data_IF_365998320667
#
_entry.id   IF_365998320667
#
_cell.length_a   1.000
_cell.length_b   1.000
_cell.length_c   1.000
_cell.angle_alpha   90.00
_cell.angle_beta   90.00
_cell.angle_gamma   90.00
#
_symmetry.space_group_name_H-M   'P 1'
#
loop_
_entity.id
_entity.type
_entity.pdbx_description
1 polymer ?
#
# COMPACT_ATOMS: atom_id res chain seq x y z
N UNK A 1 -14.23 21.62 -13.35
CA UNK A 1 -15.54 20.31 -13.25
C UNK A 1 -16.13 20.13 -12.00
N UNK A 2 -16.91 20.20 -11.56
CA UNK A 2 -17.37 19.54 -10.18
C UNK A 2 -17.09 18.16 -9.92
N UNK A 3 -16.05 18.05 -8.96
CA UNK A 3 -15.76 16.67 -9.06
C UNK A 3 -17.32 15.18 -8.94
N UNK A 4 -17.38 14.47 -9.66
CA UNK A 4 -18.19 13.47 -9.93
C UNK A 4 -18.21 12.32 -9.31
N UNK A 5 -17.11 11.97 -8.40
CA UNK A 5 -17.10 11.21 -7.19
C UNK A 5 -15.61 11.45 -7.17
N UNK A 6 -15.22 10.77 -5.23
CA UNK A 6 -14.02 11.05 -4.55
C UNK A 6 -14.07 9.18 -4.45
N UNK A 7 -12.82 8.88 -4.32
CA UNK A 7 -12.19 7.60 -3.30
C UNK A 7 -12.33 7.82 -2.31
N UNK A 8 -12.81 6.46 -1.96
CA UNK A 8 -12.51 6.45 -0.70
C UNK A 8 -11.74 5.51 0.25
N UNK A 9 -10.87 5.74 0.51
CA UNK A 9 -10.07 3.94 0.75
C UNK A 9 -9.64 4.29 2.22
N UNK A 10 -9.46 3.09 2.78
CA UNK A 10 -8.77 2.12 4.10
C UNK A 10 -7.75 1.25 4.20
N UNK A 11 -7.42 1.75 5.29
CA UNK A 11 -6.08 0.66 5.41
C UNK A 11 -6.59 -0.79 6.33
N UNK A 12 -6.64 -1.73 5.58
CA UNK A 12 -7.18 -3.16 6.16
C UNK A 12 -6.42 -4.05 6.05
N UNK A 13 -6.89 -5.65 6.30
CA UNK A 13 -6.19 -6.46 6.45
C UNK A 13 -4.72 -6.81 7.33
N UNK A 14 -4.98 -5.96 8.91
CA UNK A 14 -4.35 -5.60 9.68
C UNK A 14 -4.27 -6.84 10.94
N UNK A 15 -4.94 -7.83 10.67
CA UNK A 15 -5.16 -8.94 11.53
C UNK A 15 -3.98 -10.20 11.11
N UNK A 16 -3.48 -9.98 12.31
CA UNK A 16 -2.37 -11.78 12.56
C UNK A 16 -2.47 -12.46 13.20
N UNK A 17 -2.42 -13.99 12.74
CA UNK A 17 -2.52 -14.81 13.44
C UNK A 17 -3.91 -15.05 14.21
N UNK A 18 -3.33 -15.45 15.12
CA UNK A 18 -5.04 -14.81 15.97
C UNK A 18 -5.51 -13.88 16.55
N UNK A 19 -4.51 -12.61 16.11
CA UNK A 19 -5.36 -11.46 16.71
C UNK A 19 -6.17 -10.49 15.55
N UNK A 20 -7.38 -10.52 16.02
CA UNK A 20 -7.93 -9.60 15.02
C UNK A 20 -7.76 -7.91 15.20
N UNK A 21 -7.71 -7.62 14.01
CA UNK A 21 -7.39 -5.96 14.31
C UNK A 21 -8.38 -5.47 13.26
N UNK A 22 -9.30 -4.47 13.54
CA UNK A 22 -10.08 -3.71 12.64
C UNK A 22 -11.70 -4.16 11.98
N UNK A 23 -12.62 -4.24 12.00
CA UNK A 23 -13.53 -4.68 11.16
C UNK A 23 -14.17 -4.20 10.22
N UNK A 24 -12.72 -5.22 9.11
CA UNK A 24 -13.09 -5.38 7.69
C UNK A 24 -14.23 -5.87 6.73
N UNK A 25 -14.97 -6.88 7.51
CA UNK A 25 -15.81 -7.20 7.14
C UNK A 25 -16.94 -6.00 7.05
N UNK A 26 -16.86 -4.64 8.05
CA UNK A 26 -17.90 -4.17 8.13
C UNK A 26 -17.31 -2.75 7.22
N UNK A 27 -15.64 -2.52 7.07
CA UNK A 27 -15.39 -1.38 6.77
C UNK A 27 -15.53 -1.45 5.00
N UNK A 28 -14.90 -2.56 4.72
CA UNK A 28 -14.70 -2.89 2.60
C UNK A 28 -15.60 -3.03 2.27
N UNK A 29 -17.19 -3.25 2.44
CA UNK A 29 -18.43 -2.67 1.77
C UNK A 29 -18.49 -0.95 1.42
N UNK A 30 -18.02 -0.67 2.25
CA UNK A 30 -18.30 1.14 2.54
C UNK A 30 -17.23 1.97 1.58
N UNK A 31 -16.09 1.48 1.18
CA UNK A 31 -14.62 1.93 0.92
C UNK A 31 -15.16 1.83 -1.04
N UNK A 32 -14.44 2.53 -1.98
CA UNK A 32 -13.87 2.05 -3.52
C UNK A 32 -12.66 1.65 -3.48
N UNK A 33 -11.58 2.18 -2.43
CA UNK A 33 -10.15 1.38 -2.45
C UNK A 33 -9.98 0.98 -0.81
N UNK A 34 -9.34 -0.60 -1.14
CA UNK A 34 -8.14 -1.36 -0.16
C UNK A 34 -7.08 -1.11 -0.09
N UNK A 35 -6.38 -0.45 0.82
CA UNK A 35 -5.03 -0.02 0.72
C UNK A 35 -4.80 -1.54 2.08
N UNK A 36 -4.44 -3.05 1.28
CA UNK A 36 -3.90 -4.18 2.11
C UNK A 36 -2.85 -4.67 2.64
N UNK A 37 -2.28 -4.78 3.86
CA UNK A 37 -1.16 -4.85 4.87
C UNK A 37 -0.69 -6.29 4.33
N UNK A 38 0.79 -6.73 4.01
CA UNK A 38 1.20 -6.82 3.24
C UNK A 38 2.58 -7.78 3.80
N UNK A 39 2.19 -7.96 5.41
CA UNK A 39 2.96 -9.09 6.35
C UNK A 39 4.19 -8.34 7.08
N UNK A 40 4.66 -7.14 7.15
CA UNK A 40 5.48 -6.77 7.50
C UNK A 40 5.35 -6.04 8.69
N UNK A 41 4.23 -4.81 8.29
CA UNK A 41 3.68 -4.20 9.79
C UNK A 41 2.42 -4.81 10.70
N UNK A 42 2.17 -5.43 9.19
CA UNK A 42 0.57 -6.30 10.02
C UNK A 42 0.13 -7.33 8.68
N UNK A 43 -0.56 -7.89 8.94
CA UNK A 43 -1.10 -9.08 7.93
C UNK A 43 -0.47 -10.22 8.39
N UNK A 44 -0.94 -11.28 7.59
CA UNK A 44 -0.44 -12.63 7.33
C UNK A 44 -0.71 -13.43 6.14
N UNK A 45 -0.11 -14.36 5.39
CA UNK A 45 -0.96 -15.35 3.60
C UNK A 45 -2.11 -15.18 4.18
N UNK A 46 -3.00 -15.60 5.22
CA UNK A 46 -4.44 -16.23 5.41
C UNK A 46 -5.03 -14.86 5.57
N UNK A 47 -4.83 -13.89 6.19
CA UNK A 47 -5.59 -12.55 6.11
C UNK A 47 -5.50 -12.03 4.69
N UNK A 48 -4.00 -11.95 4.48
CA UNK A 48 -4.12 -11.34 2.42
C UNK A 48 -5.21 -11.97 1.75
N UNK A 49 -5.05 -13.08 1.74
CA UNK A 49 -5.83 -13.91 1.10
C UNK A 49 -7.43 -13.52 1.23
N UNK A 50 -7.84 -13.32 2.47
CA UNK A 50 -9.21 -13.21 2.94
C UNK A 50 -9.52 -11.91 2.73
N UNK A 51 -8.72 -10.93 2.83
CA UNK A 51 -8.82 -9.64 2.11
C UNK A 51 -9.34 -9.57 1.13
N UNK A 52 -8.40 -9.74 0.16
CA UNK A 52 -8.47 -9.31 -1.25
C UNK A 52 -9.81 -10.62 -1.73
N UNK A 53 -9.96 -11.41 -1.22
CA UNK A 53 -11.51 -11.97 -1.40
C UNK A 53 -12.99 -11.24 -1.10
N UNK A 54 -12.13 -10.72 -0.11
CA UNK A 54 -13.76 -9.57 0.48
C UNK A 54 -13.80 -8.34 0.13
N UNK A 55 -12.62 -8.06 -0.87
CA UNK A 55 -12.90 -6.54 -1.74
C UNK A 55 -13.12 -6.80 -3.06
N UNK A 56 -12.92 -7.96 -3.76
CA UNK A 56 -13.29 -8.40 -4.75
C UNK A 56 -14.79 -8.62 -5.18
N UNK A 57 -14.87 -9.55 -3.86
CA UNK A 57 -16.89 -9.81 -3.74
C UNK A 57 -17.61 -8.31 -3.46
N UNK A 58 -16.64 -7.14 -3.27
CA UNK A 58 -17.33 -6.06 -2.86
C UNK A 58 -17.07 -4.92 -3.94
N UNK A 59 -16.51 -5.32 -5.03
CA UNK A 59 -15.95 -4.69 -6.43
C UNK A 59 -15.11 -3.38 -5.85
N UNK A 60 -14.33 -3.70 -4.50
CA UNK A 60 -13.38 -2.88 -3.99
C UNK A 60 -11.90 -2.98 -4.71
N UNK A 61 -11.49 -1.63 -5.17
CA UNK A 61 -10.04 -1.77 -6.15
C UNK A 61 -9.03 -1.91 -5.24
N UNK A 62 -7.86 -3.19 -5.41
CA UNK A 62 -6.95 -3.54 -4.31
C UNK A 62 -5.54 -2.77 -4.55
N UNK A 63 -4.73 -2.37 -3.36
CA UNK A 63 -3.87 -1.70 -3.47
C UNK A 63 -2.60 -2.39 -2.36
N UNK A 64 -1.38 -2.34 -2.49
CA UNK A 64 -0.73 -3.04 -1.96
C UNK A 64 -0.47 -1.52 -0.49
N UNK A 65 0.17 -1.87 1.05
CA UNK A 65 0.25 -1.24 1.62
C UNK A 65 1.55 -1.51 2.83
N UNK A 66 2.50 -1.22 1.69
CA UNK A 66 4.17 -1.73 2.26
C UNK A 66 4.46 -1.03 3.21
N UNK A 67 4.65 -1.53 4.40
CA UNK A 67 5.09 -1.08 5.70
C UNK A 67 7.10 -1.40 6.09
N UNK A 68 7.14 -1.12 6.97
CA UNK A 68 8.96 -1.09 7.67
C UNK A 68 8.95 -2.79 8.43
N UNK A 69 9.38 -3.57 8.73
CA UNK A 69 9.40 -4.49 8.68
C UNK A 69 8.82 -4.85 10.92
N UNK A 70 8.10 -4.30 10.97
CA UNK A 70 8.28 -3.94 12.65
C UNK A 70 7.35 -4.41 13.18
N UNK A 71 6.29 -5.29 12.90
CA UNK A 71 4.82 -5.95 13.61
C UNK A 71 4.80 -5.61 14.92
N UNK A 72 5.92 -6.00 15.57
CA UNK A 72 5.46 -5.13 17.65
C UNK A 72 5.11 -3.93 17.22
N UNK A 73 5.87 -2.61 16.42
CA UNK A 73 5.36 -1.50 16.47
C UNK A 73 4.62 -0.91 15.31
N UNK A 74 3.84 -2.00 14.92
CA UNK A 74 2.99 -1.84 13.53
C UNK A 74 3.12 -0.88 12.54
N UNK A 75 4.59 -1.40 12.18
CA UNK A 75 5.29 -0.34 11.50
C UNK A 75 5.75 0.95 11.81
N UNK A 76 5.13 1.69 12.71
CA UNK A 76 4.99 3.00 12.90
C UNK A 76 5.72 3.47 14.14
N UNK A 77 7.12 2.60 14.01
CA UNK A 77 8.56 3.11 14.68
C UNK A 77 9.77 3.56 13.47
N UNK A 78 9.91 4.90 13.49
CA UNK A 78 10.90 5.22 12.66
C UNK A 78 12.68 3.78 13.02
N UNK A 79 12.62 3.27 11.81
CA UNK A 79 13.99 3.17 11.39
C UNK A 79 15.51 3.04 10.51
N UNK A 80 16.43 3.21 11.07
CA UNK A 80 17.60 3.81 10.04
C UNK A 80 17.23 2.48 9.02
N UNK A 81 17.06 2.84 7.70
CA UNK A 81 17.10 2.08 6.49
C UNK A 81 17.36 3.07 5.67
N UNK A 82 18.64 1.95 4.45
CA UNK A 82 19.14 2.55 3.37
C UNK A 82 17.84 2.19 2.15
N UNK A 83 17.91 3.59 1.22
CA UNK A 83 17.26 3.32 0.31
C UNK A 83 16.84 1.88 -0.32
N UNK A 84 17.83 1.35 -0.91
CA UNK A 84 18.25 -0.51 -1.11
C UNK A 84 16.85 -1.25 -0.48
N UNK A 85 17.73 -1.38 0.65
CA UNK A 85 16.57 -1.66 1.37
C UNK A 85 14.94 -1.31 1.85
N UNK A 86 14.75 -0.16 1.38
CA UNK A 86 13.25 0.59 0.90
C UNK A 86 12.70 -0.08 -0.12
N UNK A 87 13.72 -0.18 -1.17
CA UNK A 87 13.24 -0.95 -2.53
C UNK A 87 12.47 -2.49 -2.47
N UNK A 88 13.85 -3.15 -1.57
CA UNK A 88 13.67 -4.59 -1.25
C UNK A 88 12.35 -5.07 -0.58
N UNK A 89 12.36 -4.04 0.32
CA UNK A 89 10.76 -4.05 1.23
C UNK A 89 9.77 -3.88 0.74
N UNK A 90 9.40 -2.84 -0.38
CA UNK A 90 8.67 -2.71 -1.09
C UNK A 90 8.06 -3.40 -2.19
N UNK A 91 9.53 -4.17 -3.30
CA UNK A 91 9.37 -5.42 -3.61
C UNK A 91 8.44 -6.48 -3.67
N UNK A 92 9.16 -7.09 -2.02
CA UNK A 92 8.60 -8.16 -1.46
C UNK A 92 7.21 -8.08 -1.29
N UNK A 93 6.41 -7.18 -0.48
CA UNK A 93 5.10 -6.58 0.12
C UNK A 93 4.73 -6.66 -1.62
N UNK A 94 4.55 -5.97 -2.23
CA UNK A 94 3.72 -5.82 -3.60
C UNK A 94 3.94 -6.95 -4.25
N UNK A 95 4.56 -7.55 -4.51
CA UNK A 95 4.63 -9.17 -5.09
C UNK A 95 4.05 -10.25 -4.41
N UNK A 96 3.86 -10.57 -3.13
CA UNK A 96 3.15 -11.12 -2.63
C UNK A 96 1.71 -11.13 -2.44
N UNK A 97 1.23 -9.25 -2.54
CA UNK A 97 -0.36 -8.69 -2.29
C UNK A 97 -0.32 -9.43 -3.68
N UNK A 98 0.58 -8.82 -5.15
CA UNK A 98 0.09 -9.18 -6.22
C UNK A 98 -0.44 -10.55 -6.93
N UNK A 99 0.33 -11.64 -6.24
CA UNK A 99 0.94 -13.06 -6.39
C UNK A 99 -0.86 -13.72 -5.76
N UNK A 100 -1.10 -12.91 -4.40
CA UNK A 100 -2.43 -13.28 -4.20
C UNK A 100 -3.68 -12.58 -5.16
N UNK A 101 -3.54 -11.63 -5.46
CA UNK A 101 -4.73 -10.75 -6.24
C UNK A 101 -4.91 -11.87 -7.47
N UNK A 102 -3.76 -12.14 -8.20
CA UNK A 102 -3.57 -12.41 -9.40
C UNK A 102 -4.17 -14.52 -9.74
N UNK A 103 -4.08 -14.83 -8.22
CA UNK A 103 -4.88 -16.49 -8.21
C UNK A 103 -6.42 -16.24 -8.12
N UNK A 104 -6.62 -14.69 -7.39
CA UNK A 104 -8.02 -14.42 -7.24
C UNK A 104 -8.52 -13.73 -9.18
N UNK A 105 -8.12 -13.75 -9.59
CA UNK A 105 -8.42 -13.39 -11.13
C UNK A 105 -8.06 -11.67 -10.70
N UNK A 106 -7.78 -10.70 -9.77
CA UNK A 106 -7.17 -9.83 -9.77
C UNK A 106 -6.52 -8.99 -9.83
N UNK A 107 -5.69 -7.56 -10.09
CA UNK A 107 -4.85 -7.03 -10.02
C UNK A 107 -4.76 -5.88 -9.12
N UNK A 108 -3.49 -5.17 -8.63
CA UNK A 108 -3.25 -4.15 -7.70
C UNK A 108 -3.85 -2.90 -8.62
N UNK A 109 -3.96 -1.67 -8.10
CA UNK A 109 -3.99 -0.61 -8.66
C UNK A 109 -3.53 0.14 -8.18
N UNK A 110 -2.87 0.70 -6.88
CA UNK A 110 -2.50 1.64 -6.50
C UNK A 110 -1.17 0.64 -5.03
N UNK A 111 -0.40 1.32 -4.66
CA UNK A 111 0.13 1.39 -3.45
C UNK A 111 0.28 2.64 -2.86
N UNK A 112 0.13 2.49 -1.24
CA UNK A 112 0.42 2.97 -0.16
C UNK A 112 1.15 2.97 0.84
N UNK A 113 1.92 3.50 1.04
CA UNK A 113 2.90 2.91 2.23
C UNK A 113 2.28 3.16 3.68
N UNK A 114 2.37 2.45 4.47
CA UNK A 114 1.90 2.34 6.07
C UNK A 114 2.84 3.10 6.57
N UNK A 115 2.52 3.71 8.04
CA UNK A 115 3.02 4.11 9.12
C UNK A 115 4.61 5.08 8.82
N UNK A 116 5.35 4.40 9.54
CA UNK A 116 6.47 5.20 9.35
C UNK A 116 7.21 5.76 8.38
N UNK A 117 7.22 4.35 7.49
CA UNK A 117 7.61 4.67 5.64
C UNK A 117 7.01 5.75 4.72
N UNK A 118 5.77 5.93 5.36
CA UNK A 118 4.54 6.90 4.78
C UNK A 118 5.25 8.85 5.10
N UNK A 119 5.60 8.70 6.45
CA UNK A 119 5.76 9.78 7.19
C UNK A 119 7.65 10.05 7.15
N UNK A 120 8.79 9.10 6.84
CA UNK A 120 9.52 9.34 6.14
C UNK A 120 9.65 9.81 5.26
N UNK A 121 8.95 9.37 4.28
CA UNK A 121 9.10 9.63 2.52
C UNK A 121 8.49 11.14 2.55
N UNK A 122 7.51 11.93 3.15
CA UNK A 122 7.04 13.30 3.32
C UNK A 122 8.47 13.87 3.90
N UNK A 123 9.49 13.73 4.72
CA UNK A 123 10.51 14.42 4.84
C UNK A 123 11.95 14.06 4.37
N UNK A 124 11.56 13.08 3.42
CA UNK A 124 12.96 12.58 2.58
C UNK A 124 12.10 12.33 1.27
N UNK A 125 11.81 13.12 -0.10
CA UNK A 125 11.61 12.36 -0.97
C UNK A 125 11.94 11.58 -2.12
N UNK A 126 13.54 11.24 -1.79
CA UNK A 126 14.31 10.18 -2.43
C UNK A 126 13.45 8.41 -1.66
N UNK A 127 12.60 8.45 -0.43
CA UNK A 127 11.72 7.64 -0.66
C UNK A 127 10.72 7.27 -1.59
N UNK A 128 9.73 8.76 -1.56
CA UNK A 128 8.97 8.73 -2.89
C UNK A 128 9.45 8.13 -4.07
N UNK A 129 10.44 8.20 -4.32
CA UNK A 129 11.61 8.26 -5.86
C UNK A 129 11.97 6.39 -5.71
N UNK A 130 12.15 6.26 -4.57
CA UNK A 130 12.80 4.45 -4.53
C UNK A 130 11.26 3.87 -4.62
N UNK A 131 10.22 4.31 -3.85
CA UNK A 131 8.58 3.59 -4.08
C UNK A 131 8.05 3.85 -5.61
N UNK A 132 8.56 4.67 -6.60
CA UNK A 132 7.75 4.70 -7.31
C UNK A 132 8.74 4.20 -8.57
N UNK A 133 9.98 3.87 -8.33
CA UNK A 133 11.01 2.91 -9.06
C UNK A 133 10.47 1.72 -8.88
N UNK A 134 10.41 0.92 -7.52
CA UNK A 134 9.58 -0.41 -7.73
C UNK A 134 8.45 -0.25 -8.48
N UNK A 135 7.77 0.42 -8.40
CA UNK A 135 6.50 0.30 -8.47
C UNK A 135 6.33 0.34 -10.01
N UNK A 136 7.21 1.12 -11.00
CA UNK A 136 7.70 0.97 -12.16
C UNK A 136 7.84 0.08 -12.67
N UNK A 137 9.22 -0.75 -12.01
CA UNK A 137 9.35 -1.89 -12.38
C UNK A 137 8.30 -2.87 -12.47
N UNK A 138 7.78 -3.23 -11.90
CA UNK A 138 6.25 -4.26 -11.46
C UNK A 138 5.04 -3.68 -12.29
N UNK A 139 4.42 -2.52 -12.43
CA UNK A 139 3.43 -2.43 -13.42
C UNK A 139 3.51 -0.84 -13.39
N UNK A 140 3.86 -0.10 -14.14
CA UNK A 140 3.67 1.38 -14.53
C UNK A 140 2.19 1.58 -14.62
N UNK A 141 1.23 0.52 -14.37
CA UNK A 141 -0.32 1.49 -14.21
C UNK A 141 -1.01 1.70 -12.52
N UNK A 142 0.51 0.88 -11.91
CA UNK A 142 0.52 1.33 -10.37
C UNK A 142 -0.01 2.98 -9.82
N UNK A 143 -0.92 3.21 -9.41
CA UNK A 143 -1.09 4.80 -8.74
C UNK A 143 -0.16 4.84 -7.26
N UNK A 144 0.25 5.73 -7.03
CA UNK A 144 0.95 6.11 -5.77
C UNK A 144 0.30 7.08 -4.91
N UNK A 145 0.05 6.40 -4.13
CA UNK A 145 -1.44 7.45 -2.93
C UNK A 145 0.05 7.73 -1.92
N UNK A 146 -0.19 9.18 -2.12
CA UNK A 146 0.69 10.17 -1.28
C UNK A 146 0.02 10.97 -0.28
N UNK A 147 0.41 11.86 0.70
CA UNK A 147 0.73 12.54 1.78
C UNK A 147 -0.23 13.67 1.29
N UNK A 148 -1.63 14.64 1.24
CA UNK A 148 -1.90 15.59 0.78
C UNK A 148 -1.19 16.50 1.58
N UNK A 149 -0.96 17.56 1.11
CA UNK A 149 0.30 18.22 1.78
C UNK A 149 1.45 18.82 1.68
N UNK A 150 2.02 17.19 0.98
CA UNK A 150 3.82 16.97 0.48
C UNK A 150 3.97 17.65 -0.56
N UNK A 151 5.11 17.89 -1.18
CA UNK A 151 5.30 18.87 -2.09
C UNK A 151 4.85 18.30 -3.35
N UNK A 152 4.01 19.09 -3.73
CA UNK A 152 3.00 18.49 -5.11
C UNK A 152 4.28 18.85 -6.31
N UNK A 153 5.04 19.61 -6.13
CA UNK A 153 6.07 20.05 -7.18
C UNK A 153 7.23 18.86 -7.82
N UNK A 154 7.63 18.16 -6.35
CA UNK A 154 8.65 17.58 -6.27
C UNK A 154 7.82 16.00 -6.49
N UNK A 155 6.75 15.94 -5.74
CA UNK A 155 5.72 14.48 -6.72
C UNK A 155 5.42 14.39 -8.18
N UNK A 156 4.77 15.65 -8.60
CA UNK A 156 4.81 15.11 -9.93
C UNK A 156 6.08 15.33 -10.67
N UNK A 157 7.02 15.88 -10.00
CA UNK A 157 8.28 15.40 -10.87
C UNK A 157 8.90 13.97 -10.76
N UNK A 158 8.35 13.22 -9.88
CA UNK A 158 9.12 11.76 -9.55
C UNK A 158 8.17 11.31 -10.26
N UNK A 159 6.87 11.19 -10.46
CA UNK A 159 5.61 10.75 -11.29
C UNK A 159 6.16 10.52 -12.50
N UNK A 160 6.51 11.61 -13.29
CA UNK A 160 7.00 11.73 -14.80
C UNK A 160 8.02 11.34 -14.93
N UNK A 161 9.57 11.41 -14.02
CA UNK A 161 10.26 10.39 -14.19
C UNK A 161 10.86 9.08 -14.26
N UNK A 162 10.01 8.58 -13.56
CA UNK A 162 9.54 7.00 -13.57
C UNK A 162 8.30 6.34 -13.90
N UNK A 163 7.06 7.58 -14.68
CA UNK A 163 6.25 6.87 -15.27
C UNK A 163 4.82 6.41 -14.56
N UNK A 164 4.93 7.07 -13.67
CA UNK A 164 3.84 6.02 -12.56
C UNK A 164 2.65 7.70 -12.19
#
# INVERSE_FOLDING_TARGET
MPLQAIDLNSDVGESFGNYTLGLDEQVIPLISSANIACGYHAGDPAVMRHTVALAIKNGVGLGAHPGLPDLVGFGRRNMEVTLEEIKDFVTYQIGALQAVAALQGARLQHVKPHGALYNMAVKNPAIWDAVAEVMAGIDERLILFVMAGSDRAELESIAKRRGV
#
